data_IF_549204098969
#
_entry.id   IF_549204098969
#
_cell.length_a   1.000
_cell.length_b   1.000
_cell.length_c   1.000
_cell.angle_alpha   90.00
_cell.angle_beta   90.00
_cell.angle_gamma   90.00
#
_symmetry.space_group_name_H-M   'P 1'
#
loop_
_entity.id
_entity.type
_entity.pdbx_description
1 polymer ?
#
# COMPACT_ATOMS: atom_id res chain seq x y z
N UNK A 1 -5.50 6.52 -3.72
CA UNK A 1 -4.31 6.23 -2.81
C UNK A 1 -5.07 4.75 -2.73
N UNK A 2 -4.29 4.09 -2.97
CA UNK A 2 -4.16 2.30 -2.72
C UNK A 2 -3.40 2.16 -1.71
N UNK A 3 -4.29 1.20 -0.75
CA UNK A 3 -3.90 0.48 0.60
C UNK A 3 -4.08 -0.81 0.98
N UNK A 4 -2.48 -1.18 0.14
CA UNK A 4 -2.39 -2.70 0.26
C UNK A 4 -2.34 -3.64 1.66
N UNK A 5 -3.20 -4.60 1.65
CA UNK A 5 -2.87 -5.54 2.85
C UNK A 5 -3.70 -4.03 4.22
N UNK A 6 -4.89 -3.51 3.66
CA UNK A 6 -5.59 -2.29 4.59
C UNK A 6 -5.85 -2.81 6.06
N UNK A 7 -6.01 -3.84 6.58
CA UNK A 7 -6.33 -4.50 8.02
C UNK A 7 -7.73 -3.40 8.89
N UNK A 8 -7.18 -2.71 9.29
CA UNK A 8 -7.90 -1.79 10.03
C UNK A 8 -8.52 -0.73 9.22
N UNK A 9 -7.90 -0.37 7.70
CA UNK A 9 -8.40 0.98 7.59
C UNK A 9 -7.79 1.76 7.82
N UNK A 10 -6.70 2.04 8.95
CA UNK A 10 -6.08 3.49 8.86
C UNK A 10 -5.63 4.27 8.27
N UNK A 11 -4.56 3.39 7.30
CA UNK A 11 -3.61 4.21 6.71
C UNK A 11 -4.74 4.94 5.49
N UNK A 12 -5.45 4.84 4.56
CA UNK A 12 -6.38 4.65 4.06
C UNK A 12 -7.43 6.34 4.53
N UNK A 13 -7.82 5.52 5.73
CA UNK A 13 -8.76 6.34 6.56
C UNK A 13 -8.00 8.06 6.43
N UNK A 14 -6.40 7.84 7.00
CA UNK A 14 -5.51 8.90 7.11
C UNK A 14 -5.39 9.66 6.37
N UNK A 15 -5.07 8.68 4.91
CA UNK A 15 -5.20 9.46 3.65
C UNK A 15 -6.58 10.47 3.46
N UNK A 16 -7.73 10.19 3.72
CA UNK A 16 -9.06 10.77 3.42
C UNK A 16 -8.80 11.75 4.26
N UNK A 17 -8.48 11.88 5.23
CA UNK A 17 -8.48 12.95 6.15
C UNK A 17 -7.56 14.30 6.16
N UNK A 18 -6.03 13.64 5.43
CA UNK A 18 -5.44 14.79 4.64
C UNK A 18 -5.61 15.07 3.21
N UNK A 19 -6.42 14.69 2.87
CA UNK A 19 -7.18 15.01 1.67
C UNK A 19 -6.67 14.77 0.27
N UNK A 20 -6.90 13.25 0.32
CA UNK A 20 -6.93 12.57 -0.87
C UNK A 20 -8.16 12.36 -1.03
N UNK A 21 -8.68 12.38 -2.30
CA UNK A 21 -9.72 12.00 -3.12
C UNK A 21 -10.78 10.98 -3.34
N UNK A 22 -9.88 9.72 -2.84
CA UNK A 22 -10.58 8.88 -2.90
C UNK A 22 -9.01 7.55 -2.30
N UNK A 23 -9.88 6.45 -1.88
CA UNK A 23 -9.12 5.54 -1.63
C UNK A 23 -9.81 4.02 -2.10
N UNK A 24 -8.56 3.40 -2.59
CA UNK A 24 -9.09 1.68 -3.05
C UNK A 24 -7.79 0.65 -2.03
N UNK A 25 -8.93 -0.02 -0.96
CA UNK A 25 -8.14 -0.89 0.00
C UNK A 25 -8.73 -2.27 -0.31
N UNK A 26 -7.32 -3.24 -0.11
CA UNK A 26 -8.14 -4.80 0.20
C UNK A 26 -7.27 -5.57 1.04
N UNK A 27 -8.15 -6.37 1.62
CA UNK A 27 -7.00 -6.97 2.12
C UNK A 27 -7.30 -9.06 2.21
N UNK A 28 -7.32 -9.65 2.39
CA UNK A 28 -7.29 -10.98 2.23
C UNK A 28 -8.37 -11.60 3.54
N UNK A 29 -7.92 -10.70 4.40
CA UNK A 29 -8.90 -11.24 5.70
C UNK A 29 -10.61 -10.63 5.60
N UNK A 30 -11.24 -11.68 6.19
CA UNK A 30 -12.38 -11.06 5.82
C UNK A 30 -12.65 -9.98 7.13
N UNK A 31 -12.27 -10.52 8.04
CA UNK A 31 -12.87 -9.57 9.11
C UNK A 31 -12.48 -8.18 9.43
N UNK A 32 -10.97 -8.36 8.86
CA UNK A 32 -10.48 -7.13 8.02
C UNK A 32 -10.87 -6.27 7.34
N UNK A 33 -11.55 -6.33 6.43
CA UNK A 33 -12.08 -5.60 5.51
C UNK A 33 -13.97 -5.33 6.31
N UNK A 34 -14.26 -6.31 7.04
CA UNK A 34 -15.62 -5.49 7.64
C UNK A 34 -15.08 -4.20 8.46
N UNK A 35 -13.74 -4.69 9.31
CA UNK A 35 -13.32 -3.55 10.26
C UNK A 35 -13.31 -2.54 9.61
N UNK A 36 -12.53 -2.39 8.62
CA UNK A 36 -11.99 -1.25 8.01
C UNK A 36 -13.39 -0.61 7.56
N UNK A 37 -14.18 -1.29 6.57
CA UNK A 37 -15.57 -0.52 7.01
C UNK A 37 -16.49 -0.09 7.43
N UNK A 38 -16.27 -0.81 9.13
CA UNK A 38 -16.94 -0.13 10.11
C UNK A 38 -16.19 1.23 10.27
N UNK A 39 -14.72 1.11 10.34
CA UNK A 39 -13.80 2.45 10.96
C UNK A 39 -14.25 3.44 10.21
N UNK A 40 -14.40 3.48 8.71
CA UNK A 40 -14.79 4.35 7.73
C UNK A 40 -15.85 4.81 8.11
N UNK A 41 -17.00 3.91 8.46
CA UNK A 41 -18.21 4.72 9.21
C UNK A 41 -18.45 5.91 9.74
N UNK A 42 -17.51 5.26 11.29
CA UNK A 42 -17.67 5.96 11.97
C UNK A 42 -16.43 7.29 11.97
N UNK A 43 -15.57 7.11 11.44
CA UNK A 43 -14.34 8.34 11.28
C UNK A 43 -15.50 9.18 10.17
N UNK A 44 -16.70 8.99 9.59
CA UNK A 44 -17.25 9.84 8.42
C UNK A 44 -16.27 10.09 7.09
N UNK A 45 -15.59 8.94 6.88
CA UNK A 45 -14.95 9.23 5.33
C UNK A 45 -15.95 8.24 4.22
N UNK A 46 -15.85 8.85 3.12
CA UNK A 46 -16.96 7.94 2.20
C UNK A 46 -16.35 7.75 0.76
N UNK A 47 -15.07 8.37 0.53
CA UNK A 47 -14.46 7.91 -0.77
C UNK A 47 -13.51 6.66 -0.27
N UNK A 48 -13.98 5.80 -0.25
CA UNK A 48 -12.92 5.01 0.10
C UNK A 48 -14.14 3.11 0.13
N UNK A 49 -12.98 2.72 -0.86
CA UNK A 49 -13.61 1.17 -1.39
C UNK A 49 -12.83 -0.09 -0.69
N UNK A 50 -13.30 -0.98 -0.30
CA UNK A 50 -12.54 -1.94 0.65
C UNK A 50 -12.89 -3.14 -0.68
N UNK A 51 -11.74 -4.37 -0.87
CA UNK A 51 -12.06 -5.31 -1.46
C UNK A 51 -11.95 -6.64 -0.32
N UNK A 52 -12.11 -7.67 -0.72
CA UNK A 52 -11.36 -8.90 0.07
C UNK A 52 -10.64 -9.52 -1.13
N UNK A 53 -9.41 -9.58 -0.59
CA UNK A 53 -8.40 -10.34 -1.57
C UNK A 53 -7.38 -10.23 -1.48
N UNK A 54 -6.21 -10.89 -2.35
CA UNK A 54 -5.34 -10.57 -2.81
C UNK A 54 -4.60 -9.87 -3.82
N UNK A 55 -3.25 -8.88 -3.97
CA UNK A 55 -2.96 -7.99 -4.81
C UNK A 55 -3.49 -8.57 -6.79
N UNK A 56 -4.33 -9.77 -6.57
CA UNK A 56 -5.28 -10.58 -7.96
C UNK A 56 -6.23 -8.95 -8.01
N UNK A 57 -6.94 -8.52 -7.03
CA UNK A 57 -7.91 -7.87 -7.03
C UNK A 57 -7.59 -6.61 -7.36
N UNK A 58 -6.53 -6.26 -7.98
CA UNK A 58 -5.83 -5.24 -9.02
C UNK A 58 -6.37 -5.60 -10.42
N UNK A 59 -6.37 -6.82 -10.81
CA UNK A 59 -6.79 -6.84 -12.30
C UNK A 59 -8.22 -6.63 -12.63
N UNK A 60 -9.22 -6.44 -11.40
CA UNK A 60 -10.31 -6.03 -11.81
C UNK A 60 -10.88 -4.51 -11.44
N UNK A 61 -9.79 -3.92 -11.07
CA UNK A 61 -9.98 -2.39 -10.79
C UNK A 61 -9.65 -1.79 -11.97
N UNK A 62 -9.99 -0.86 -12.21
CA UNK A 62 -9.40 -0.14 -13.31
C UNK A 62 -9.04 1.35 -12.78
N UNK A 63 -7.70 2.33 -14.02
CA UNK A 63 -7.00 3.25 -13.42
C UNK A 63 -5.79 3.14 -12.89
N UNK A 64 -5.33 3.96 -12.38
CA UNK A 64 -3.99 4.18 -11.26
C UNK A 64 -3.61 4.92 -10.31
N UNK A 65 -2.96 4.62 -9.55
CA UNK A 65 -2.65 5.49 -8.05
C UNK A 65 -1.99 6.53 -7.88
N UNK A 66 -1.62 7.24 -7.69
CA UNK A 66 -0.69 8.25 -7.22
C UNK A 66 -0.15 8.13 -6.28
N UNK A 67 -0.70 7.69 -5.03
CA UNK A 67 0.52 6.93 -3.99
C UNK A 67 -0.47 5.44 -3.80
N UNK A 68 0.67 4.82 -3.61
CA UNK A 68 0.32 3.34 -2.97
C UNK A 68 0.94 2.53 -1.59
N UNK A 69 0.31 2.71 -1.00
CA UNK A 69 0.75 1.83 0.31
C UNK A 69 0.48 0.55 1.11
N UNK A 70 1.32 -0.02 1.10
CA UNK A 70 1.78 -1.05 1.82
C UNK A 70 2.38 -1.37 3.11
N UNK A 71 1.75 -1.36 4.17
CA UNK A 71 2.00 -2.02 5.66
C UNK A 71 2.20 -3.69 5.52
N UNK A 72 2.74 -4.57 5.04
CA UNK A 72 3.00 -5.86 4.66
C UNK A 72 4.33 -5.72 4.94
N UNK A 73 4.41 -7.70 5.03
CA UNK A 73 5.79 -7.96 5.15
C UNK A 73 6.54 -8.48 3.95
N UNK A 74 7.70 -8.34 4.34
CA UNK A 74 9.00 -8.36 3.36
C UNK A 74 8.84 -9.70 2.16
N UNK A 75 8.39 -10.59 2.22
CA UNK A 75 7.78 -11.34 1.30
C UNK A 75 6.66 -11.47 0.38
N UNK A 76 5.77 -10.73 1.15
CA UNK A 76 4.25 -10.18 0.58
C UNK A 76 4.90 -9.03 -0.18
N UNK A 77 5.72 -8.25 0.11
CA UNK A 77 5.98 -7.04 -1.00
C UNK A 77 7.04 -7.61 -2.05
N UNK A 78 7.79 -8.48 -1.71
CA UNK A 78 8.71 -9.30 -2.92
C UNK A 78 7.67 -9.22 -4.15
N UNK A 79 6.72 -10.44 -3.50
CA UNK A 79 5.60 -11.44 -4.44
C UNK A 79 5.22 -10.20 -5.49
N UNK A 80 4.16 -9.18 -4.41
CA UNK A 80 3.39 -8.31 -5.02
C UNK A 80 3.70 -7.38 -5.85
N UNK A 81 5.47 -6.57 -5.31
CA UNK A 81 5.43 -5.32 -6.09
C UNK A 81 5.56 -5.13 -7.48
N UNK A 82 5.73 -6.59 -8.61
CA UNK A 82 5.28 -6.48 -9.61
C UNK A 82 4.13 -5.83 -9.95
N UNK A 83 3.06 -6.56 -8.86
CA UNK A 83 1.33 -5.95 -9.32
C UNK A 83 1.41 -4.71 -8.74
N UNK A 84 1.96 -4.44 -7.67
CA UNK A 84 2.25 -2.90 -7.39
C UNK A 84 2.22 -1.80 -8.55
N UNK A 85 3.48 -1.63 -9.28
CA UNK A 85 3.96 -0.92 -10.08
C UNK A 85 3.01 -0.66 -11.29
N UNK A 86 2.26 -2.15 -11.30
CA UNK A 86 1.61 -2.10 -12.28
C UNK A 86 0.22 -1.48 -12.41
N UNK A 87 -0.17 -0.68 -11.24
CA UNK A 87 -1.14 0.20 -10.91
C UNK A 87 -0.70 2.05 -10.56
N UNK A 88 0.81 1.89 -11.15
CA UNK A 88 1.16 3.66 -10.59
C UNK A 88 1.78 4.14 -11.66
N UNK A 89 1.89 5.63 -11.77
CA UNK A 89 2.27 6.16 -13.28
C UNK A 89 3.79 6.93 -13.26
N UNK A 90 4.22 7.57 -13.94
CA UNK A 90 5.09 8.40 -13.42
C UNK A 90 5.13 9.24 -12.64
N UNK A 91 5.87 9.14 -11.31
CA UNK A 91 5.76 10.28 -10.84
C UNK A 91 5.33 9.79 -8.86
N UNK A 92 4.34 8.41 -9.36
CA UNK A 92 3.92 7.51 -7.87
C UNK A 92 4.38 7.36 -7.26
N UNK A 93 4.20 7.56 -5.68
CA UNK A 93 4.67 7.06 -4.85
C UNK A 93 4.40 5.68 -4.06
N UNK A 94 5.45 4.11 -3.79
CA UNK A 94 4.73 3.53 -3.26
C UNK A 94 5.67 3.21 -1.86
N UNK A 95 5.03 3.73 -1.21
CA UNK A 95 5.39 3.45 0.33
C UNK A 95 5.07 2.35 1.17
N UNK A 96 6.26 1.54 1.32
CA UNK A 96 6.97 0.21 2.15
C UNK A 96 6.96 0.46 3.37
N UNK A 97 6.06 -0.33 4.47
CA UNK A 97 6.44 -0.67 5.42
C UNK A 97 6.01 -2.15 6.26
N UNK A 98 6.22 -1.95 7.63
CA UNK A 98 6.12 -3.43 8.16
C UNK A 98 7.04 -4.46 8.00
N UNK A 99 8.43 -4.11 7.99
CA UNK A 99 9.91 -4.53 7.13
C UNK A 99 11.26 -3.85 8.40
N UNK A 100 12.17 -4.98 8.39
CA UNK A 100 12.80 -4.45 9.49
C UNK A 100 13.92 -3.75 8.34
N UNK A 101 14.99 -2.95 8.72
CA UNK A 101 16.02 -1.97 7.92
C UNK A 101 16.76 -3.44 7.68
N UNK A 102 17.06 -4.64 8.02
CA UNK A 102 17.78 -5.49 7.38
C UNK A 102 17.17 -6.31 6.20
N UNK A 103 15.52 -6.02 6.10
CA UNK A 103 15.21 -5.94 4.79
C UNK A 103 15.42 -5.53 3.30
N UNK A 104 15.67 -4.10 4.05
CA UNK A 104 16.03 -3.03 2.31
C UNK A 104 16.99 -3.30 1.24
N UNK A 105 17.95 -3.44 1.65
CA UNK A 105 19.01 -4.38 0.42
C UNK A 105 18.15 -5.44 -0.12
N UNK A 106 17.46 -5.98 0.24
CA UNK A 106 16.55 -7.42 -0.49
C UNK A 106 15.26 -6.81 -1.34
N UNK A 107 14.83 -5.51 -0.88
CA UNK A 107 13.73 -5.37 -1.35
C UNK A 107 13.81 -4.18 -2.41
N UNK A 108 14.85 -3.44 -2.25
CA UNK A 108 15.56 -2.34 -3.14
C UNK A 108 16.07 -2.86 -4.36
N UNK A 109 16.46 -3.97 -4.04
CA UNK A 109 17.36 -4.99 -5.00
C UNK A 109 16.71 -5.46 -6.08
N UNK A 110 15.51 -5.85 -5.41
CA UNK A 110 14.22 -6.51 -6.25
C UNK A 110 13.54 -5.30 -7.02
N UNK A 111 13.29 -4.18 -6.64
CA UNK A 111 12.65 -3.22 -7.25
C UNK A 111 13.31 -1.69 -8.21
N UNK A 112 14.75 -2.57 -8.08
CA UNK A 112 15.68 -1.71 -9.53
C UNK A 112 15.42 -2.72 -10.38
N UNK A 113 15.45 -4.05 -10.22
CA UNK A 113 15.15 -5.05 -11.85
C UNK A 113 13.85 -4.56 -12.38
N UNK A 114 12.36 -4.34 -11.62
CA UNK A 114 11.50 -3.64 -11.77
C UNK A 114 11.05 -2.66 -12.43
N UNK A 115 12.37 -1.49 -12.46
CA UNK A 115 12.40 -0.17 -12.73
C UNK A 115 12.44 0.83 -11.71
N UNK A 116 12.04 0.71 -10.41
CA UNK A 116 11.76 1.33 -9.42
C UNK A 116 12.88 1.91 -8.69
N UNK A 117 13.09 2.90 -8.42
CA UNK A 117 14.03 4.11 -7.45
C UNK A 117 13.50 3.99 -6.26
N UNK A 118 15.03 4.50 -5.50
CA UNK A 118 14.47 5.29 -4.26
C UNK A 118 14.40 6.46 -4.22
N UNK A 119 12.99 6.62 -3.17
CA UNK A 119 12.68 8.41 -3.32
C UNK A 119 13.27 8.38 -1.72
N UNK A 120 12.83 8.03 -0.77
CA UNK A 120 13.86 7.98 0.51
C UNK A 120 13.50 6.85 1.45
N UNK A 121 13.42 6.81 2.46
CA UNK A 121 13.85 6.09 3.65
C UNK A 121 13.83 6.30 4.55
N UNK A 122 12.67 6.42 5.73
CA UNK A 122 12.85 5.86 7.06
C UNK A 122 13.13 5.05 8.04
N UNK A 123 13.59 5.10 9.91
CA UNK A 123 13.49 4.05 10.49
C UNK A 123 12.97 4.51 11.44
N UNK A 124 12.77 3.92 12.84
CA UNK A 124 12.24 3.85 13.54
C UNK A 124 12.82 2.45 14.44
N UNK A 125 13.86 2.43 15.25
CA UNK A 125 14.57 1.39 15.71
C UNK A 125 14.79 0.50 14.59
N UNK A 126 14.50 -0.51 14.51
CA UNK A 126 14.77 -1.42 13.48
C UNK A 126 13.71 -1.82 12.11
N UNK A 127 12.59 -0.93 12.66
CA UNK A 127 11.64 -0.86 11.59
C UNK A 127 11.57 0.34 10.80
N UNK A 128 11.60 -0.28 9.46
CA UNK A 128 12.08 0.31 7.87
C UNK A 128 10.84 1.14 7.31
N UNK A 129 10.70 1.98 7.01
CA UNK A 129 9.82 2.84 5.76
C UNK A 129 10.45 3.10 4.63
N UNK A 130 10.48 2.37 3.35
CA UNK A 130 11.07 2.82 2.17
C UNK A 130 9.93 2.94 1.34
N UNK A 131 10.20 4.46 0.49
CA UNK A 131 9.65 5.23 -0.36
C UNK A 131 9.84 4.97 -1.69
N UNK A 132 9.29 4.11 -3.10
CA UNK A 132 9.74 3.85 -3.94
C UNK A 132 9.09 5.05 -4.99
N UNK A 133 9.61 4.87 -6.22
CA UNK A 133 9.44 6.24 -7.42
C UNK A 133 9.53 5.18 -8.65
N UNK A 134 8.81 5.69 -9.80
CA UNK A 134 9.25 5.28 -10.82
C UNK A 134 10.04 6.28 -11.50
#
# INVERSE_FOLDING_TARGET
VLDCGCGTGILGIVALKYGAKSVVGYDIDEWSVENAKHNAEINNVENIEIYQGDANVLNHISGVFDIVLANINRNIILNDISTLKSVMHKGSLLILSGFYMTDVPMILDHAKQLGLEEYGRKNEGEWACLVLTI
#
